data_IF_120257577513
#
_entry.id   IF_120257577513
#
_cell.length_a   1.000
_cell.length_b   1.000
_cell.length_c   1.000
_cell.angle_alpha   90.00
_cell.angle_beta   90.00
_cell.angle_gamma   90.00
#
_symmetry.space_group_name_H-M   'P 1'
#
loop_
_entity.id
_entity.type
_entity.pdbx_description
1 polymer ?
#
# COMPACT_ATOMS: atom_id res chain seq x y z
N UNK A 1 0.46 -9.27 1.54
CA UNK A 1 1.68 -10.34 0.71
C UNK A 1 2.54 -9.11 -0.05
N UNK A 2 3.59 -8.83 0.79
CA UNK A 2 4.26 -7.73 0.31
C UNK A 2 5.09 -8.11 -1.00
N UNK A 3 5.13 -7.34 -1.89
CA UNK A 3 6.00 -7.64 -3.02
C UNK A 3 6.89 -6.83 -3.07
N UNK A 4 7.97 -6.75 -2.87
CA UNK A 4 9.27 -6.02 -3.06
C UNK A 4 9.19 -6.42 -4.53
N UNK A 5 8.80 -5.41 -5.65
CA UNK A 5 9.63 -5.09 -7.01
C UNK A 5 10.61 -5.19 -7.31
N UNK A 6 12.23 -5.95 -7.36
CA UNK A 6 13.66 -5.18 -7.65
C UNK A 6 13.39 -5.40 -9.06
N UNK A 7 13.51 -4.28 -9.53
CA UNK A 7 13.49 -4.08 -11.24
C UNK A 7 15.01 -4.14 -11.43
N UNK A 8 15.83 -4.67 -12.28
CA UNK A 8 17.16 -4.32 -12.80
C UNK A 8 17.65 -3.43 -13.70
N UNK A 9 17.95 -2.28 -13.85
CA UNK A 9 18.58 -1.57 -14.72
C UNK A 9 20.26 -1.34 -14.53
N UNK A 10 20.79 -1.90 -16.14
CA UNK A 10 21.92 -2.19 -16.08
C UNK A 10 22.22 -0.54 -17.13
N UNK A 11 23.04 0.61 -16.25
CA UNK A 11 24.14 0.97 -16.59
C UNK A 11 25.30 1.10 -17.30
N UNK A 12 25.89 1.12 -18.64
CA UNK A 12 26.84 1.11 -19.05
C UNK A 12 27.68 2.02 -19.37
N UNK A 13 28.86 2.73 -18.89
CA UNK A 13 29.74 3.31 -18.79
C UNK A 13 31.18 2.91 -19.78
N UNK A 14 31.36 3.28 -20.68
CA UNK A 14 32.45 3.23 -21.59
C UNK A 14 33.50 4.22 -21.24
N UNK A 15 34.59 4.04 -20.77
CA UNK A 15 35.96 4.70 -20.71
C UNK A 15 37.00 4.43 -21.66
N UNK A 16 37.52 4.81 -22.69
CA UNK A 16 38.10 3.74 -23.61
C UNK A 16 39.65 4.35 -23.21
N UNK A 17 40.16 3.09 -22.57
CA UNK A 17 41.94 3.00 -22.51
C UNK A 17 42.60 1.85 -22.85
N UNK A 18 43.05 1.89 -24.00
CA UNK A 18 43.84 0.32 -24.26
C UNK A 18 43.90 -1.02 -23.44
N UNK A 19 44.67 -1.41 -25.17
CA UNK A 19 44.56 -3.09 -24.95
C UNK A 19 45.35 -4.04 -23.83
N UNK A 20 44.63 -4.37 -22.83
CA UNK A 20 44.48 -5.18 -22.06
C UNK A 20 43.18 -5.88 -21.79
N UNK A 21 42.81 -7.12 -21.02
CA UNK A 21 41.51 -7.59 -20.76
C UNK A 21 40.89 -6.47 -19.65
N UNK A 22 40.65 -6.01 -20.39
CA UNK A 22 39.32 -5.00 -19.16
C UNK A 22 38.05 -5.58 -18.46
N UNK A 23 38.66 -5.86 -17.42
CA UNK A 23 37.37 -6.62 -16.37
C UNK A 23 36.84 -5.52 -16.05
N UNK A 24 35.18 -5.80 -16.62
CA UNK A 24 34.06 -4.81 -16.76
C UNK A 24 33.95 -5.21 -15.27
N UNK A 25 34.10 -3.98 -14.50
CA UNK A 25 33.58 -4.26 -13.12
C UNK A 25 32.36 -4.05 -13.38
N UNK A 26 31.34 -4.50 -13.35
CA UNK A 26 29.52 -4.05 -13.52
C UNK A 26 29.82 -4.09 -11.90
N UNK A 27 29.30 -2.11 -12.18
CA UNK A 27 28.57 -1.51 -10.70
C UNK A 27 27.28 -2.52 -10.81
N UNK A 28 26.79 -3.08 -9.92
CA UNK A 28 25.22 -3.16 -9.15
C UNK A 28 24.37 -2.09 -8.97
N UNK A 29 23.24 -1.41 -9.30
CA UNK A 29 22.24 -0.51 -8.91
C UNK A 29 21.47 -0.85 -8.05
N UNK A 30 21.18 -0.68 -7.05
CA UNK A 30 19.31 -1.22 -6.53
C UNK A 30 18.63 -0.24 -6.89
N UNK A 31 17.63 -0.68 -7.34
CA UNK A 31 16.21 -0.07 -8.04
C UNK A 31 14.96 -0.39 -6.83
N UNK A 32 14.56 0.29 -6.32
CA UNK A 32 13.17 0.03 -5.58
C UNK A 32 12.31 0.86 -5.27
N UNK A 33 11.12 0.36 -5.34
CA UNK A 33 9.74 0.39 -5.21
C UNK A 33 9.30 0.45 -4.19
N UNK A 34 8.33 1.26 -3.50
CA UNK A 34 7.39 0.89 -2.46
C UNK A 34 5.93 0.37 -2.50
N UNK A 35 5.42 -0.03 -1.49
CA UNK A 35 3.77 0.09 -1.81
C UNK A 35 3.34 0.33 0.03
N UNK A 36 2.72 0.93 0.05
CA UNK A 36 2.33 1.01 1.77
C UNK A 36 0.89 1.00 2.10
N UNK A 37 0.92 0.45 2.78
CA UNK A 37 -0.92 0.63 2.93
C UNK A 37 -0.99 0.98 4.69
N UNK A 38 -1.46 1.98 4.01
CA UNK A 38 -2.14 2.76 5.89
C UNK A 38 -3.98 2.60 6.38
N UNK A 39 -4.16 2.46 7.75
CA UNK A 39 -5.38 2.35 7.75
C UNK A 39 -5.63 3.88 7.94
N UNK A 40 -7.18 4.35 7.23
CA UNK A 40 -7.70 5.60 7.67
C UNK A 40 -7.84 5.42 9.14
N UNK A 41 -7.92 6.38 9.57
CA UNK A 41 -8.40 7.27 11.18
C UNK A 41 -9.72 7.44 10.72
N UNK A 42 -10.76 6.73 11.31
CA UNK A 42 -12.26 7.15 10.84
C UNK A 42 -13.21 6.24 11.97
N UNK A 43 -13.92 6.94 12.26
CA UNK A 43 -14.81 5.70 13.35
C UNK A 43 -15.96 4.80 12.29
N UNK A 44 -15.89 4.72 11.26
CA UNK A 44 -16.77 3.27 10.51
C UNK A 44 -16.09 3.10 9.39
N UNK A 45 -16.29 1.89 8.66
CA UNK A 45 -15.61 1.46 7.92
C UNK A 45 -15.30 1.76 6.62
N UNK A 46 -15.00 1.39 5.85
CA UNK A 46 -14.96 1.87 3.52
C UNK A 46 -16.25 2.00 3.54
N UNK A 47 -17.35 0.93 3.37
CA UNK A 47 -18.69 0.50 2.69
C UNK A 47 -19.20 0.22 3.88
N UNK A 48 -18.85 0.01 5.07
CA UNK A 48 -20.51 0.03 6.18
C UNK A 48 -20.49 1.14 7.26
N UNK A 49 -21.11 0.84 8.09
CA UNK A 49 -21.68 2.09 9.26
C UNK A 49 -21.03 0.89 10.44
N UNK A 50 -20.30 -0.20 10.14
CA UNK A 50 -19.62 -0.51 11.34
C UNK A 50 -18.57 0.16 12.26
N UNK A 51 -18.29 0.24 13.65
CA UNK A 51 -17.28 0.47 13.98
C UNK A 51 -15.32 0.41 13.70
N UNK A 52 -15.10 0.99 13.35
CA UNK A 52 -13.66 0.50 12.47
C UNK A 52 -12.30 1.12 13.99
N UNK A 53 -12.38 0.76 15.04
CA UNK A 53 -12.00 0.53 16.32
C UNK A 53 -10.97 -0.64 16.43
N UNK A 54 -9.40 -0.52 17.30
CA UNK A 54 -8.87 -1.37 17.40
C UNK A 54 -8.85 -2.61 18.49
N UNK A 55 -8.68 -3.19 18.54
CA UNK A 55 -8.98 -4.29 20.00
C UNK A 55 -10.39 -4.40 20.56
N UNK A 56 -11.60 -4.30 19.76
CA UNK A 56 -12.72 -5.03 20.06
C UNK A 56 -12.71 -6.21 20.15
N UNK A 57 -13.94 -7.24 20.66
CA UNK A 57 -14.36 -8.24 21.20
C UNK A 57 -14.43 -8.50 19.56
N UNK A 58 -13.97 -10.06 19.51
CA UNK A 58 -13.74 -11.10 18.43
C UNK A 58 -15.05 -10.45 17.36
N UNK A 59 -14.87 -10.40 16.35
CA UNK A 59 -16.46 -10.45 15.27
C UNK A 59 -17.55 -9.31 16.06
N UNK A 60 -17.09 -8.59 16.62
CA UNK A 60 -18.17 -7.73 17.04
C UNK A 60 -18.00 -6.47 16.43
N UNK A 61 -17.35 -5.92 15.78
CA UNK A 61 -17.44 -4.78 14.90
C UNK A 61 -17.64 -5.09 13.80
N UNK A 62 -18.47 -5.42 13.31
CA UNK A 62 -18.95 -6.47 12.11
C UNK A 62 -20.17 -5.84 11.49
N UNK A 63 -20.57 -5.24 10.40
CA UNK A 63 -22.22 -5.61 9.50
C UNK A 63 -22.45 -6.65 9.22
N UNK A 64 -23.69 -6.68 8.67
CA UNK A 64 -23.65 -7.69 7.53
C UNK A 64 -22.96 -7.68 6.26
N UNK A 65 -22.77 -6.47 5.74
CA UNK A 65 -21.96 -6.28 4.46
C UNK A 65 -20.61 -6.67 4.34
N UNK A 66 -19.86 -6.34 5.87
CA UNK A 66 -18.45 -6.89 5.87
C UNK A 66 -18.52 -8.42 6.34
N UNK A 67 -19.44 -8.82 6.91
CA UNK A 67 -19.80 -10.24 6.58
C UNK A 67 -19.89 -11.49 5.31
N UNK A 68 -20.18 -10.21 4.51
CA UNK A 68 -20.76 -10.65 3.53
C UNK A 68 -22.42 -11.22 3.23
N UNK A 69 -22.87 -10.95 4.22
CA UNK A 69 -24.80 -11.71 4.06
C UNK A 69 -25.15 -11.75 2.74
N UNK A 70 -25.68 -12.35 2.17
CA UNK A 70 -26.32 -12.16 0.75
C UNK A 70 -27.52 -10.98 1.27
N UNK A 71 -27.55 -10.07 -0.37
CA UNK A 71 -28.45 -9.24 -0.67
C UNK A 71 -27.85 -7.84 0.02
N UNK A 72 -26.33 -7.96 1.19
CA UNK A 72 -25.94 -6.20 0.84
C UNK A 72 -25.10 -5.93 0.00
N UNK A 73 -24.88 -4.21 0.24
CA UNK A 73 -24.64 -3.81 -0.68
C UNK A 73 -23.41 -2.75 -0.03
N UNK A 74 -22.37 -1.62 -0.76
CA UNK A 74 -21.48 -1.47 -0.18
C UNK A 74 -22.08 0.37 -0.32
N UNK A 75 -21.49 0.75 0.83
CA UNK A 75 -21.45 1.96 0.75
C UNK A 75 -20.62 3.53 1.18
N UNK A 76 -19.87 4.02 0.56
CA UNK A 76 -18.82 4.82 0.54
C UNK A 76 -19.01 5.68 2.02
N UNK A 77 -17.66 5.43 2.11
CA UNK A 77 -18.20 6.22 3.35
C UNK A 77 -16.74 7.64 2.72
N UNK A 78 -17.60 8.75 3.23
CA UNK A 78 -16.92 10.04 2.49
C UNK A 78 -16.22 10.32 3.42
N UNK A 79 -15.97 9.89 4.87
CA UNK A 79 -14.65 10.79 5.16
C UNK A 79 -13.16 9.98 4.90
N UNK A 80 -13.44 8.88 4.52
CA UNK A 80 -12.52 8.18 3.53
C UNK A 80 -11.97 8.37 2.63
N UNK A 81 -12.91 9.40 1.88
CA UNK A 81 -12.53 9.63 0.67
C UNK A 81 -11.57 11.14 1.28
N UNK A 82 -12.22 12.05 2.17
CA UNK A 82 -11.66 13.31 2.44
C UNK A 82 -10.52 12.78 2.72
N UNK A 83 -10.33 12.31 3.66
CA UNK A 83 -8.79 11.71 4.23
C UNK A 83 -7.71 11.26 2.68
N UNK A 84 -8.49 10.63 2.26
CA UNK A 84 -7.69 10.44 0.62
C UNK A 84 -7.07 11.10 0.26
N UNK A 85 -8.04 12.55 -0.14
CA UNK A 85 -7.59 13.61 -0.73
C UNK A 85 -6.67 14.26 -0.33
N UNK A 86 -6.95 15.02 1.36
CA UNK A 86 -5.86 15.32 1.90
C UNK A 86 -4.43 14.65 1.65
N UNK A 87 -4.35 13.86 1.76
CA UNK A 87 -3.10 12.96 1.81
C UNK A 87 -2.79 12.89 0.62
N UNK A 88 -3.32 12.88 -0.93
CA UNK A 88 -3.07 12.96 -2.19
C UNK A 88 -2.36 14.82 -2.29
N UNK A 89 -3.44 15.15 -1.67
CA UNK A 89 -2.74 16.87 -1.53
C UNK A 89 -1.80 16.80 -0.84
N UNK A 90 -1.28 16.50 0.04
CA UNK A 90 0.03 16.88 0.79
C UNK A 90 1.06 16.01 0.48
N UNK A 91 0.85 15.24 -0.15
CA UNK A 91 2.19 14.17 -1.13
C UNK A 91 2.15 15.09 -2.65
N UNK A 92 1.28 16.41 -2.82
CA UNK A 92 1.36 16.82 -3.71
C UNK A 92 1.10 15.97 -5.29
N UNK A 93 0.75 15.46 -5.45
CA UNK A 93 -0.14 14.40 -6.55
C UNK A 93 -1.53 15.27 -7.01
N UNK A 94 -1.95 14.92 -7.81
CA UNK A 94 -2.88 15.12 -9.01
C UNK A 94 -4.34 14.33 -8.42
N UNK A 95 -4.83 14.73 -7.74
CA UNK A 95 -6.48 14.34 -7.83
C UNK A 95 -7.02 13.90 -9.17
N UNK A 96 -7.28 12.98 -9.20
CA UNK A 96 -8.12 12.75 -10.38
C UNK A 96 -9.58 13.33 -10.10
N UNK A 97 -10.67 13.47 -10.82
CA UNK A 97 -11.85 14.49 -10.85
C UNK A 97 -12.71 12.91 -10.98
N UNK A 98 -12.57 11.84 -11.64
CA UNK A 98 -13.17 10.45 -11.65
C UNK A 98 -12.13 9.67 -11.09
N UNK A 99 -12.52 8.68 -10.05
CA UNK A 99 -12.02 7.23 -9.64
C UNK A 99 -12.81 6.18 -9.66
N UNK A 100 -12.91 5.07 -9.76
CA UNK A 100 -13.58 4.19 -9.64
C UNK A 100 -12.88 3.17 -9.10
N UNK A 101 -13.98 2.61 -8.30
CA UNK A 101 -13.93 1.09 -7.48
C UNK A 101 -14.02 -0.23 -8.74
N UNK A 102 -12.82 -1.13 -8.00
CA UNK A 102 -12.62 -2.52 -8.86
C UNK A 102 -12.41 -3.66 -8.10
N UNK A 103 -12.93 -4.78 -8.10
CA UNK A 103 -12.95 -5.80 -7.43
C UNK A 103 -12.31 -7.06 -7.81
N UNK A 104 -11.14 -7.33 -6.82
CA UNK A 104 -9.76 -7.58 -6.86
C UNK A 104 -10.16 -9.01 -6.07
N UNK A 105 -10.16 -10.06 -6.77
CA UNK A 105 -10.84 -11.95 -6.74
C UNK A 105 -9.74 -12.41 -5.67
N UNK A 106 -9.63 -13.02 -5.05
CA UNK A 106 -8.84 -14.29 -4.43
C UNK A 106 -9.93 -14.79 -2.84
N UNK A 107 -9.36 -16.19 -3.20
CA UNK A 107 -10.07 -16.96 -1.55
C UNK A 107 -9.16 -16.52 -1.10
N UNK A 108 -9.81 -16.30 0.56
CA UNK A 108 -8.68 -16.27 1.63
C UNK A 108 -9.91 -16.01 2.95
N UNK A 109 -9.86 -17.05 3.83
CA UNK A 109 -10.82 -17.14 5.27
C UNK A 109 -10.88 -15.71 5.74
N UNK A 110 -9.98 -14.84 5.91
CA UNK A 110 -10.40 -13.66 6.27
C UNK A 110 -10.92 -12.03 5.00
N UNK A 111 -11.50 -13.35 4.05
CA UNK A 111 -11.86 -12.52 2.75
C UNK A 111 -13.52 -12.60 2.27
N UNK A 112 -14.30 -12.25 3.16
CA UNK A 112 -15.82 -13.01 3.61
C UNK A 112 -16.44 -13.03 1.61
N UNK A 113 -15.96 -12.07 1.00
CA UNK A 113 -16.67 -11.84 -0.05
C UNK A 113 -16.04 -12.41 -1.57
N UNK A 114 -15.03 -13.05 -1.04
CA UNK A 114 -14.20 -13.30 -2.67
C UNK A 114 -13.47 -12.67 -3.11
N UNK A 115 -13.51 -11.50 -2.65
CA UNK A 115 -12.80 -10.11 -3.64
C UNK A 115 -12.66 -8.54 -2.60
N UNK A 116 -11.46 -8.29 -3.22
CA UNK A 116 -11.06 -6.67 -2.20
C UNK A 116 -11.71 -5.66 -3.23
N UNK A 117 -12.27 -4.63 -2.55
CA UNK A 117 -12.73 -3.98 -3.59
C UNK A 117 -11.58 -2.92 -3.28
N UNK A 118 -11.01 -2.21 -3.73
CA UNK A 118 -10.02 -1.42 -4.37
C UNK A 118 -9.99 -0.36 -5.86
N UNK A 119 -8.80 0.78 -5.88
CA UNK A 119 -9.10 1.42 -7.17
C UNK A 119 -7.57 1.03 -8.31
N UNK A 120 -7.94 -0.12 -8.85
CA UNK A 120 -6.49 -0.45 -9.38
C UNK A 120 -6.18 0.20 -10.79
N UNK A 121 -7.47 0.40 -11.59
CA UNK A 121 -7.72 1.10 -12.97
C UNK A 121 -7.91 2.68 -12.76
N UNK A 122 -8.75 3.44 -11.97
CA UNK A 122 -8.66 4.71 -12.25
C UNK A 122 -8.43 5.08 -10.85
N UNK A 123 -7.30 5.38 -9.85
CA UNK A 123 -6.92 5.78 -8.82
C UNK A 123 -7.71 6.90 -8.19
N UNK A 124 -7.56 7.58 -7.08
CA UNK A 124 -7.81 8.80 -6.36
C UNK A 124 -6.87 9.80 -6.70
N UNK A 125 -6.08 9.57 -6.80
CA UNK A 125 -4.85 10.42 -7.28
C UNK A 125 -3.56 9.81 -7.80
N UNK A 126 -2.50 10.86 -8.75
CA UNK A 126 -1.36 10.62 -9.22
C UNK A 126 -0.45 11.14 -9.40
N UNK A 127 0.41 10.95 -9.52
CA UNK A 127 1.76 11.64 -10.07
C UNK A 127 2.35 12.70 -8.46
N UNK A 128 2.26 11.79 -7.52
CA UNK A 128 3.35 12.73 -6.01
C UNK A 128 4.34 12.45 -6.06
N UNK A 129 4.86 13.23 -5.51
CA UNK A 129 6.71 13.15 -4.80
C UNK A 129 6.09 13.58 -3.15
N UNK A 130 7.14 12.68 -2.47
CA UNK A 130 7.36 13.09 -1.18
C UNK A 130 8.87 13.70 -1.23
N UNK A 131 9.71 14.46 -0.72
CA UNK A 131 10.55 14.85 -0.01
C UNK A 131 10.94 14.59 1.55
N UNK A 132 11.95 13.89 1.89
CA UNK A 132 12.68 13.24 2.60
C UNK A 132 14.12 13.24 3.79
N UNK A 133 14.51 13.72 4.29
CA UNK A 133 15.90 13.82 5.08
C UNK A 133 16.19 11.88 5.23
N UNK A 134 17.52 12.09 4.78
CA UNK A 134 17.88 10.78 5.09
C UNK A 134 19.38 11.12 6.12
N UNK A 135 19.47 10.32 7.15
CA UNK A 135 20.82 10.69 7.87
C UNK A 135 20.59 8.99 8.82
N UNK A 136 21.84 8.69 9.27
CA UNK A 136 22.19 7.24 9.96
C UNK A 136 23.52 7.53 10.35
N UNK A 137 23.54 7.82 11.85
CA UNK A 137 24.46 7.99 12.80
C UNK A 137 25.59 7.13 12.26
N UNK A 138 27.00 7.27 12.05
CA UNK A 138 28.13 6.58 11.70
C UNK A 138 27.97 6.29 10.46
N UNK A 139 27.23 6.47 9.28
CA UNK A 139 27.54 6.12 8.06
C UNK A 139 27.82 7.57 7.05
N UNK A 140 26.34 8.29 7.81
CA UNK A 140 26.37 9.76 6.77
C UNK A 140 26.88 11.01 7.86
N UNK A 141 28.39 11.67 7.40
CA UNK A 141 28.47 13.12 7.79
C UNK A 141 27.79 13.79 8.06
N UNK A 142 26.60 14.04 7.35
CA UNK A 142 25.48 15.63 7.44
C UNK A 142 24.07 14.45 6.74
N UNK A 143 23.14 14.99 7.21
CA UNK A 143 21.78 14.73 6.65
C UNK A 143 22.12 15.31 5.11
N UNK A 144 20.99 14.74 4.69
CA UNK A 144 20.92 15.20 3.05
C UNK A 144 19.47 14.59 2.55
N UNK A 145 18.88 15.65 1.77
CA UNK A 145 17.38 15.24 1.17
C UNK A 145 17.47 14.06 0.00
N UNK A 146 16.67 13.73 -0.42
CA UNK A 146 16.34 12.91 -1.24
C UNK A 146 14.32 12.85 -1.03
N UNK A 147 14.26 12.54 -2.60
CA UNK A 147 12.71 12.31 -3.12
C UNK A 147 12.47 11.02 -3.40
N UNK A 148 11.50 10.87 -3.28
CA UNK A 148 10.51 9.85 -3.89
C UNK A 148 9.19 10.02 -4.59
N UNK A 149 9.08 9.80 -5.76
CA UNK A 149 7.73 9.80 -6.72
C UNK A 149 6.74 8.73 -5.89
N UNK A 150 5.51 9.10 -6.35
CA UNK A 150 4.34 8.19 -6.07
C UNK A 150 3.52 8.39 -6.96
N UNK A 151 3.26 7.41 -7.69
CA UNK A 151 2.81 6.44 -9.16
C UNK A 151 1.19 6.93 -8.81
N UNK A 152 0.62 6.65 -7.84
CA UNK A 152 -0.55 6.61 -6.90
C UNK A 152 -0.96 6.39 -5.68
N UNK A 153 -2.39 6.84 -5.45
CA UNK A 153 -2.89 6.45 -4.83
C UNK A 153 -4.25 5.87 -4.46
N UNK A 154 -4.81 4.96 -3.80
CA UNK A 154 -5.77 4.41 -4.40
C UNK A 154 -6.53 3.98 -2.63
N UNK A 155 -7.73 4.19 -2.23
CA UNK A 155 -8.30 3.74 -1.60
C UNK A 155 -8.73 2.55 -1.52
N UNK A 156 -9.13 1.20 -0.25
CA UNK A 156 -9.11 -0.37 -0.54
C UNK A 156 -9.66 -0.83 0.43
N UNK A 157 -10.59 -1.95 1.03
CA UNK A 157 -10.57 -2.32 2.01
C UNK A 157 -9.46 -3.13 2.76
N UNK A 158 -9.24 -3.23 4.52
CA UNK A 158 -8.51 -3.89 4.41
C UNK A 158 -9.58 -5.41 4.57
N UNK A 159 -8.24 -6.68 4.66
CA UNK A 159 -8.76 -8.02 5.24
C UNK A 159 -9.13 -7.78 6.99
N UNK A 160 -9.99 -9.15 7.18
CA UNK A 160 -9.89 -9.91 8.75
C UNK A 160 -8.77 -10.03 9.23
N UNK A 161 -8.69 -10.75 10.05
CA UNK A 161 -7.44 -10.85 10.66
C UNK A 161 -7.87 -12.79 11.18
N UNK A 162 -6.62 -13.25 10.29
CA UNK A 162 -6.29 -14.70 10.92
C UNK A 162 -5.27 -15.01 11.99
N UNK A 163 -6.13 -15.71 13.12
CA UNK A 163 -4.86 -16.80 14.22
C UNK A 163 -4.90 -17.75 13.60
N UNK A 164 -3.91 -18.56 13.46
CA UNK A 164 -3.40 -19.94 13.53
C UNK A 164 -3.17 -20.86 14.94
N UNK A 165 -3.86 -21.27 15.46
CA UNK A 165 -3.56 -22.03 16.30
C UNK A 165 -3.09 -23.66 16.12
N UNK A 166 -2.04 -23.54 16.39
CA UNK A 166 -1.02 -25.14 16.51
C UNK A 166 -1.77 -26.21 17.38
N UNK A 167 -2.57 -26.19 18.22
CA UNK A 167 -2.72 -27.05 19.16
C UNK A 167 -4.01 -27.54 18.35
N UNK A 168 -4.97 -26.47 18.20
CA UNK A 168 -6.21 -26.99 17.69
C UNK A 168 -6.46 -27.47 16.16
N UNK A 169 -4.64 -27.18 15.65
CA UNK A 169 -5.14 -27.23 14.00
C UNK A 169 -6.15 -26.64 13.21
N UNK A 170 -6.35 -25.34 13.48
CA UNK A 170 -7.39 -24.73 12.61
C UNK A 170 -7.09 -23.36 12.64
N UNK A 171 -7.55 -22.19 12.19
CA UNK A 171 -7.72 -21.01 11.68
C UNK A 171 -8.91 -20.47 12.46
N UNK A 172 -8.37 -19.58 12.83
CA UNK A 172 -9.80 -18.49 13.62
C UNK A 172 -9.76 -17.00 13.25
N UNK A 173 -10.76 -16.78 12.89
CA UNK A 173 -11.26 -16.29 11.94
C UNK A 173 -11.99 -14.39 13.36
N UNK A 174 -10.96 -13.36 13.00
CA UNK A 174 -11.93 -11.83 13.14
C UNK A 174 -12.17 -11.09 11.99
N UNK A 175 -13.34 -10.92 11.73
CA UNK A 175 -13.44 -9.93 10.70
C UNK A 175 -13.87 -8.53 11.17
N UNK A 176 -13.80 -7.86 12.55
CA UNK A 176 -13.72 -7.03 13.10
C UNK A 176 -12.89 -6.20 12.41
N UNK A 177 -11.54 -6.28 11.40
CA UNK A 177 -10.94 -5.46 10.63
C UNK A 177 -11.66 -5.79 9.18
N UNK A 178 -11.90 -6.67 8.75
CA UNK A 178 -12.44 -6.63 7.67
C UNK A 178 -13.62 -5.37 6.92
N UNK A 179 -12.77 -4.98 5.94
CA UNK A 179 -13.75 -3.64 5.28
C UNK A 179 -13.13 -2.37 5.89
N UNK A 180 -11.91 -2.46 6.94
CA UNK A 180 -11.23 -1.13 7.37
C UNK A 180 -10.76 -0.32 6.20
N UNK A 181 -11.18 1.08 6.43
CA UNK A 181 -10.22 1.93 5.39
C UNK A 181 -9.05 1.60 5.37
N UNK A 182 -8.51 1.12 4.06
CA UNK A 182 -6.60 1.48 4.00
C UNK A 182 -6.85 2.72 2.78
N UNK A 183 -5.58 3.50 2.99
CA UNK A 183 -5.01 4.47 1.35
C UNK A 183 -3.92 3.09 1.40
N UNK A 184 -3.83 2.81 0.01
CA UNK A 184 -2.39 2.41 -0.01
C UNK A 184 -1.49 3.55 -1.33
N UNK A 185 -0.37 3.72 -0.92
CA UNK A 185 0.46 4.62 -1.40
C UNK A 185 1.74 3.59 -2.55
N UNK A 186 1.41 3.71 -3.54
CA UNK A 186 2.41 3.36 -4.75
C UNK A 186 3.31 3.94 -5.33
N UNK A 187 4.67 4.14 -5.16
CA UNK A 187 5.57 4.46 -5.40
C UNK A 187 6.53 3.84 -6.30
N UNK A 188 7.05 5.21 -7.48
CA UNK A 188 8.28 4.68 -8.45
C UNK A 188 9.21 4.09 -8.04
N UNK A 189 9.74 2.84 -8.55
CA UNK A 189 11.35 2.40 -8.21
C UNK A 189 12.09 3.31 -8.21
N UNK A 190 11.78 4.04 -8.07
CA UNK A 190 13.08 5.57 -7.60
C UNK A 190 14.14 5.82 -6.34
N UNK A 191 13.92 4.65 -5.75
CA UNK A 191 14.57 4.68 -4.65
C UNK A 191 15.75 4.04 -4.94
N UNK A 192 17.18 4.70 -4.81
CA UNK A 192 18.52 4.48 -4.17
C UNK A 192 19.20 4.05 -3.16
N UNK A 193 19.96 3.22 -3.08
CA UNK A 193 21.14 2.75 -1.84
C UNK A 193 22.09 4.02 -1.96
N UNK A 194 23.11 4.66 -0.83
CA UNK A 194 24.01 5.60 -1.49
C UNK A 194 24.75 4.96 -1.49
N UNK A 195 26.12 5.22 -2.60
CA UNK A 195 27.11 4.04 -2.93
C UNK A 195 27.77 4.88 -1.89
#
# INVERSE_FOLDING_TARGET
>A
MKFIKICRRLRYQYSSVARGYSTVSVKWQSVVGLEVHAQLNTESKLFSGAQNTFGGVVNNCVSLFDAAVPGTLPVLNRKCVELGIMTALALSCKVNEVSTFDRKHYFYADLPTGYQITQQRNPLASDGVINFQVFTPGIHKKPYRKSSKIKQIQLEQDSGKSLHDAELKRSLIDLNRAGAPLIELVFEPDLEASS
#
